data_IF_667987531800
#
_entry.id   IF_667987531800
#
_cell.length_a   1.000
_cell.length_b   1.000
_cell.length_c   1.000
_cell.angle_alpha   90.00
_cell.angle_beta   90.00
_cell.angle_gamma   90.00
#
_symmetry.space_group_name_H-M   'P 1'
#
loop_
_entity.id
_entity.type
_entity.pdbx_description
1 polymer ?
#
# COMPACT_ATOMS: atom_id res chain seq x y z
N UNK A 1 -37.44 58.50 -22.14
CA UNK A 1 -37.80 57.27 -21.02
C UNK A 1 -36.83 57.11 -20.13
N UNK A 2 -37.91 56.93 -18.86
CA UNK A 2 -37.15 57.83 -17.71
C UNK A 2 -37.53 56.20 -16.92
N UNK A 3 -37.08 56.69 -15.44
CA UNK A 3 -36.98 55.76 -14.33
C UNK A 3 -38.55 55.35 -14.31
N UNK A 4 -38.12 54.00 -13.79
CA UNK A 4 -39.57 53.15 -13.28
C UNK A 4 -38.71 52.69 -11.76
N UNK A 5 -39.75 52.49 -10.61
CA UNK A 5 -39.29 52.55 -9.25
C UNK A 5 -39.60 50.81 -8.89
N UNK A 6 -39.47 50.46 -7.42
CA UNK A 6 -39.13 49.32 -7.36
C UNK A 6 -40.97 48.55 -6.81
N UNK A 7 -40.92 47.05 -6.11
CA UNK A 7 -41.82 46.64 -5.52
C UNK A 7 -40.93 46.14 -4.21
N UNK A 8 -41.17 46.17 -2.77
CA UNK A 8 -41.00 45.63 -1.48
C UNK A 8 -41.76 44.48 -1.10
N UNK A 9 -40.88 43.54 -1.02
CA UNK A 9 -41.73 42.78 0.38
C UNK A 9 -40.97 43.19 1.75
N UNK A 10 -41.20 42.60 2.55
CA UNK A 10 -40.87 42.68 4.07
C UNK A 10 -41.28 41.45 4.92
N UNK A 11 -40.49 40.86 5.58
CA UNK A 11 -41.03 39.90 6.90
C UNK A 11 -39.74 40.10 7.78
N UNK A 12 -40.25 40.58 9.32
CA UNK A 12 -39.41 40.46 10.39
C UNK A 12 -38.73 38.90 10.77
N UNK A 13 -37.97 39.15 12.02
CA UNK A 13 -38.05 38.78 13.72
C UNK A 13 -36.53 38.52 13.71
N UNK A 14 -36.26 39.72 14.64
CA UNK A 14 -36.04 40.05 16.55
C UNK A 14 -35.48 38.73 17.28
N UNK A 15 -34.50 39.23 17.74
CA UNK A 15 -34.13 37.76 19.30
C UNK A 15 -32.83 38.39 19.15
N UNK A 16 -32.70 39.45 20.68
CA UNK A 16 -32.20 40.23 21.14
C UNK A 16 -32.36 39.32 22.60
N UNK A 17 -31.02 38.86 23.35
CA UNK A 17 -30.92 38.99 24.66
C UNK A 17 -29.50 39.24 25.16
N UNK A 18 -29.15 40.24 25.83
CA UNK A 18 -28.04 40.93 26.78
C UNK A 18 -28.03 40.11 28.22
N UNK A 19 -26.70 40.32 29.14
CA UNK A 19 -26.40 40.41 30.28
C UNK A 19 -26.49 39.29 30.60
N UNK A 20 -25.27 38.89 31.74
CA UNK A 20 -24.92 39.61 32.73
C UNK A 20 -23.49 38.94 33.02
N UNK A 21 -22.14 39.32 33.28
CA UNK A 21 -21.75 39.82 34.62
C UNK A 21 -21.10 39.08 35.46
N UNK A 22 -19.93 39.48 36.18
CA UNK A 22 -19.34 38.19 37.21
C UNK A 22 -17.42 38.44 36.98
N UNK A 23 -17.58 39.35 38.29
CA UNK A 23 -16.06 39.92 38.44
C UNK A 23 -15.49 39.17 39.83
N UNK A 24 -14.11 39.31 39.73
CA UNK A 24 -13.61 38.75 40.86
C UNK A 24 -11.73 39.01 40.42
N UNK A 25 -11.12 40.03 40.71
CA UNK A 25 -10.10 40.70 41.53
C UNK A 25 -8.85 39.71 41.55
N UNK A 26 -7.75 39.90 41.13
CA UNK A 26 -6.65 40.70 41.72
C UNK A 26 -5.49 39.84 42.59
N UNK A 27 -4.72 39.43 42.71
CA UNK A 27 -3.34 39.80 43.15
C UNK A 27 -1.96 39.89 42.75
N UNK A 28 -1.13 40.91 43.20
CA UNK A 28 -0.08 41.35 42.78
C UNK A 28 1.29 40.56 43.37
N UNK A 29 2.32 40.71 43.53
CA UNK A 29 3.93 40.31 43.91
C UNK A 29 4.54 39.41 42.39
N UNK A 30 5.77 39.19 42.20
CA UNK A 30 6.95 40.46 42.76
C UNK A 30 8.20 39.77 41.93
N UNK A 31 9.09 40.70 41.21
CA UNK A 31 10.25 40.78 41.97
C UNK A 31 11.53 39.71 40.54
N UNK A 32 11.80 39.76 39.48
CA UNK A 32 12.91 40.04 39.48
C UNK A 32 14.03 40.08 40.77
N UNK A 33 15.61 39.73 41.08
CA UNK A 33 16.55 40.09 40.27
C UNK A 33 17.65 39.26 40.17
N UNK A 34 18.57 39.73 38.76
CA UNK A 34 19.89 39.61 38.94
C UNK A 34 20.23 37.26 39.03
N UNK A 35 21.32 37.07 38.23
CA UNK A 35 22.53 37.68 38.39
C UNK A 35 23.74 36.74 38.77
N UNK A 36 24.53 35.79 37.88
CA UNK A 36 26.12 36.41 38.08
C UNK A 36 26.23 35.41 36.66
N UNK A 37 27.11 35.97 36.04
CA UNK A 37 28.46 35.83 35.02
C UNK A 37 29.68 34.62 35.98
N UNK A 38 30.08 33.77 35.23
CA UNK A 38 31.95 33.51 34.67
C UNK A 38 32.59 32.27 33.85
N UNK A 39 32.43 32.74 32.59
CA UNK A 39 33.95 32.87 32.33
C UNK A 39 34.83 32.00 33.13
N UNK A 40 35.88 30.62 33.08
CA UNK A 40 36.69 30.92 31.65
C UNK A 40 37.48 29.49 31.16
N UNK A 41 37.58 29.55 30.40
CA UNK A 41 38.28 28.26 29.95
C UNK A 41 39.71 27.21 30.15
N UNK A 42 40.13 26.84 29.68
CA UNK A 42 40.59 25.57 29.82
C UNK A 42 41.88 24.80 30.11
N UNK A 43 42.72 23.69 29.93
CA UNK A 43 44.12 23.05 29.06
C UNK A 43 43.94 22.51 28.02
N UNK A 44 45.05 22.98 27.32
CA UNK A 44 45.12 21.51 26.08
C UNK A 44 46.47 20.52 26.39
N UNK A 45 46.39 19.83 25.40
CA UNK A 45 47.42 19.03 24.68
C UNK A 45 48.09 17.54 25.66
N UNK A 46 47.68 16.25 24.98
CA UNK A 46 48.87 15.65 24.75
C UNK A 46 48.71 14.20 23.95
N UNK A 47 49.42 14.50 23.06
CA UNK A 47 49.52 13.47 21.58
C UNK A 47 50.30 12.74 21.70
N UNK A 48 51.15 11.88 20.87
CA UNK A 48 50.44 10.09 20.96
C UNK A 48 51.68 9.54 20.53
N UNK A 49 51.85 7.79 20.79
CA UNK A 49 52.91 7.13 20.38
C UNK A 49 52.43 5.71 19.80
N UNK A 50 52.63 5.69 18.35
CA UNK A 50 52.65 4.32 17.66
C UNK A 50 53.62 3.17 18.04
N UNK A 51 53.42 1.76 17.84
CA UNK A 51 54.50 0.81 18.26
C UNK A 51 54.19 -0.18 17.12
N UNK A 52 54.75 -0.75 16.31
CA UNK A 52 55.00 -1.80 15.44
C UNK A 52 55.92 -2.93 15.65
N UNK A 53 56.19 -3.78 15.55
CA UNK A 53 56.98 -5.23 14.51
C UNK A 53 57.75 -5.26 15.95
N UNK A 54 57.88 -6.87 15.86
CA UNK A 54 58.74 -7.85 15.12
C UNK A 54 58.70 -9.02 15.29
N UNK A 55 59.07 -10.34 14.43
CA UNK A 55 58.95 -11.36 14.46
C UNK A 55 60.51 -12.21 15.10
N UNK A 56 60.37 -13.07 15.27
CA UNK A 56 61.02 -14.36 14.23
C UNK A 56 61.70 -15.27 15.41
N UNK A 57 61.50 -16.80 14.71
CA UNK A 57 62.59 -17.79 14.51
C UNK A 57 63.03 -18.51 16.00
N UNK A 58 63.36 -19.80 16.03
CA UNK A 58 63.01 -20.74 15.68
C UNK A 58 63.84 -22.72 16.89
N UNK A 59 63.88 -23.78 16.11
CA UNK A 59 62.92 -24.81 16.92
C UNK A 59 64.37 -25.72 17.61
N UNK A 60 63.48 -27.07 18.12
CA UNK A 60 64.25 -28.28 18.35
C UNK A 60 62.82 -29.35 18.89
N UNK A 61 62.55 -30.30 18.38
CA UNK A 61 61.64 -31.49 19.10
C UNK A 61 63.08 -32.47 19.53
N UNK A 62 62.55 -33.56 19.35
CA UNK A 62 60.89 -34.61 19.85
C UNK A 62 61.31 -35.43 20.61
N UNK A 63 59.49 -36.13 21.11
CA UNK A 63 59.16 -37.36 21.44
C UNK A 63 58.14 -37.62 22.12
N UNK A 64 56.85 -37.87 21.49
CA UNK A 64 56.47 -39.27 21.35
C UNK A 64 55.61 -39.69 23.00
N UNK A 65 54.11 -40.00 22.47
CA UNK A 65 52.91 -40.71 21.70
C UNK A 65 51.66 -40.64 22.51
N UNK A 66 50.51 -39.21 22.08
CA UNK A 66 49.70 -39.53 22.08
C UNK A 66 48.27 -39.54 21.29
N UNK A 67 47.94 -40.53 20.40
CA UNK A 67 46.34 -39.81 19.92
C UNK A 67 46.35 -39.01 18.43
N UNK A 68 46.30 -38.77 17.61
CA UNK A 68 45.86 -38.20 16.54
C UNK A 68 44.80 -38.64 15.98
N UNK A 69 43.51 -38.18 15.61
CA UNK A 69 43.45 -37.96 14.25
C UNK A 69 43.39 -36.83 13.31
N UNK A 70 44.00 -36.44 12.35
CA UNK A 70 44.12 -35.25 11.34
C UNK A 70 43.00 -34.95 10.46
N UNK A 71 43.10 -33.94 9.96
CA UNK A 71 42.43 -32.91 9.21
C UNK A 71 41.88 -33.28 8.35
N UNK A 72 40.57 -32.85 7.38
CA UNK A 72 40.45 -32.58 6.31
C UNK A 72 39.31 -31.27 6.35
N UNK A 73 40.16 -30.13 5.63
CA UNK A 73 39.56 -28.77 5.52
C UNK A 73 38.39 -29.21 4.15
N UNK A 74 36.85 -29.09 4.40
CA UNK A 74 36.15 -27.97 3.31
C UNK A 74 35.58 -27.00 4.10
N UNK A 75 35.71 -25.46 3.09
CA UNK A 75 34.65 -25.03 3.43
C UNK A 75 33.07 -24.86 3.47
N UNK A 76 32.81 -24.28 4.92
CA UNK A 76 31.42 -24.14 5.08
C UNK A 76 30.49 -23.09 4.37
N UNK A 77 29.94 -23.53 3.99
CA UNK A 77 28.75 -22.60 2.78
C UNK A 77 27.87 -22.47 3.85
N UNK A 78 27.10 -21.37 4.18
CA UNK A 78 25.97 -21.01 4.68
C UNK A 78 24.49 -21.54 3.85
N UNK A 79 24.43 -22.73 4.45
CA UNK A 79 23.28 -23.57 3.97
C UNK A 79 21.62 -22.57 4.86
N UNK A 80 20.78 -22.01 3.78
CA UNK A 80 19.78 -21.46 4.43
C UNK A 80 18.87 -22.12 5.13
N UNK A 81 18.50 -21.76 5.94
CA UNK A 81 17.71 -22.33 7.30
C UNK A 81 16.72 -22.47 6.54
N UNK A 82 16.17 -22.83 5.72
CA UNK A 82 14.61 -23.32 5.32
C UNK A 82 13.60 -23.82 6.46
N UNK A 83 13.00 -22.46 6.90
CA UNK A 83 12.08 -23.05 8.02
C UNK A 83 10.57 -23.50 7.38
N UNK A 84 10.51 -24.90 7.62
CA UNK A 84 9.46 -25.96 6.65
C UNK A 84 8.23 -25.16 7.08
N UNK A 85 7.47 -24.25 5.52
CA UNK A 85 6.61 -24.20 5.80
C UNK A 85 6.04 -24.54 6.01
N UNK A 86 4.67 -24.87 6.81
CA UNK A 86 3.29 -25.73 7.04
C UNK A 86 2.79 -25.66 5.85
N UNK A 87 2.98 -26.89 4.61
CA UNK A 87 2.27 -27.50 3.69
C UNK A 87 0.89 -26.78 4.22
N UNK A 88 0.81 -25.95 3.21
CA UNK A 88 -0.78 -25.30 3.48
C UNK A 88 -1.45 -26.36 2.40
N UNK A 89 -2.97 -26.68 3.12
CA UNK A 89 -3.74 -27.55 2.39
C UNK A 89 -4.40 -26.54 2.31
N UNK A 90 -5.52 -26.89 0.83
CA UNK A 90 -6.91 -26.11 0.66
C UNK A 90 -7.81 -27.33 -0.04
N UNK A 91 -8.30 -27.52 1.07
CA UNK A 91 -9.50 -28.40 1.24
C UNK A 91 -10.67 -28.05 0.81
N UNK A 92 -10.87 -26.61 1.25
CA UNK A 92 -12.52 -26.13 0.26
C UNK A 92 -12.28 -25.92 -1.06
N UNK A 93 -10.90 -25.38 -1.69
CA UNK A 93 -11.05 -25.90 -3.36
C UNK A 93 -10.58 -27.02 -3.91
N UNK A 94 -9.79 -27.85 -2.96
CA UNK A 94 -10.08 -29.52 -3.63
C UNK A 94 -11.20 -30.24 -3.69
N UNK A 95 -11.88 -30.17 -2.61
CA UNK A 95 -13.43 -30.65 -2.84
C UNK A 95 -14.45 -29.66 -3.93
N UNK A 96 -14.28 -28.39 -4.12
CA UNK A 96 -14.69 -27.71 -5.49
C UNK A 96 -14.33 -28.54 -6.52
N UNK A 97 -13.01 -28.16 -6.58
CA UNK A 97 -12.93 -29.47 -8.24
C UNK A 97 -13.04 -30.39 -8.28
N UNK A 98 -13.24 -31.37 -7.08
CA UNK A 98 -14.17 -32.74 -7.31
C UNK A 98 -15.43 -32.71 -7.61
N UNK A 99 -16.03 -31.29 -6.65
CA UNK A 99 -18.00 -31.29 -6.97
C UNK A 99 -18.05 -31.11 -8.44
N UNK A 100 -17.21 -30.02 -9.26
CA UNK A 100 -16.90 -29.65 -10.66
C UNK A 100 -16.77 -30.82 -11.61
N UNK A 101 -16.22 -32.21 -11.04
CA UNK A 101 -15.59 -33.03 -12.49
C UNK A 101 -14.14 -32.19 -12.41
N UNK A 102 -13.59 -31.29 -12.05
CA UNK A 102 -12.54 -30.88 -12.70
C UNK A 102 -10.85 -31.44 -12.20
N UNK A 103 -10.98 -32.82 -12.87
CA UNK A 103 -9.80 -33.86 -12.29
C UNK A 103 -8.86 -33.78 -12.80
N UNK A 104 -7.93 -34.59 -12.75
CA UNK A 104 -6.64 -35.02 -13.67
C UNK A 104 -7.72 -36.43 -14.55
N UNK A 105 -6.99 -36.73 -15.74
CA UNK A 105 -5.79 -36.03 -16.60
C UNK A 105 -6.35 -34.51 -17.00
N UNK A 106 -7.49 -34.54 -17.20
CA UNK A 106 -7.58 -32.77 -18.16
C UNK A 106 -7.88 -31.56 -17.73
N UNK A 107 -7.99 -32.07 -16.25
CA UNK A 107 -7.48 -30.69 -15.55
C UNK A 107 -6.78 -30.75 -14.13
N UNK A 108 -5.38 -30.61 -14.40
CA UNK A 108 -4.34 -30.57 -13.05
C UNK A 108 -4.02 -29.01 -12.54
N UNK A 109 -4.07 -28.96 -10.65
CA UNK A 109 -3.89 -28.36 -9.97
C UNK A 109 -2.21 -28.37 -10.14
N UNK A 110 -1.65 -26.92 -10.81
CA UNK A 110 -0.19 -26.72 -10.90
C UNK A 110 0.30 -26.53 -9.79
N UNK A 111 -0.54 -25.41 -9.33
CA UNK A 111 -0.28 -24.98 -7.69
C UNK A 111 -1.15 -23.77 -6.67
N UNK A 112 -1.29 -24.16 -5.79
CA UNK A 112 -2.10 -23.37 -4.77
C UNK A 112 -1.38 -22.78 -4.07
N UNK A 113 -1.51 -21.36 -3.71
CA UNK A 113 -0.39 -20.57 -2.41
C UNK A 113 -1.02 -19.53 -2.18
N UNK A 114 -1.40 -18.93 -0.88
CA UNK A 114 -1.37 -17.91 0.07
C UNK A 114 0.11 -17.62 0.10
N UNK A 115 -0.38 -15.87 -0.43
CA UNK A 115 0.72 -14.88 -0.62
C UNK A 115 0.31 -13.87 1.07
N UNK A 116 1.31 -14.18 1.63
CA UNK A 116 1.05 -13.14 2.99
C UNK A 116 1.74 -11.70 3.12
N UNK A 117 0.94 -10.78 3.76
CA UNK A 117 1.60 -9.44 3.74
C UNK A 117 1.27 -8.62 5.39
N UNK A 118 2.53 -8.10 5.76
CA UNK A 118 2.27 -7.51 6.70
C UNK A 118 1.67 -6.17 6.32
N UNK A 119 1.82 -5.15 7.59
CA UNK A 119 0.99 -4.20 7.41
C UNK A 119 1.29 -3.46 8.50
N UNK A 120 2.67 -2.27 8.45
CA UNK A 120 3.26 -1.07 9.72
C UNK A 120 2.46 0.08 9.52
N UNK A 121 2.13 0.77 10.68
CA UNK A 121 1.71 2.33 10.55
C UNK A 121 2.96 2.88 11.70
N UNK A 122 3.86 4.02 10.99
CA UNK A 122 4.91 4.59 11.91
C UNK A 122 3.77 6.37 11.72
N UNK A 123 2.92 6.52 13.04
CA UNK A 123 2.85 7.77 13.70
C UNK A 123 4.04 9.07 14.08
N UNK A 124 4.14 9.77 13.57
CA UNK A 124 4.69 10.91 13.84
C UNK A 124 4.17 12.36 14.45
N UNK A 125 4.04 12.35 15.78
CA UNK A 125 3.65 13.71 16.11
C UNK A 125 4.60 14.80 15.91
N UNK A 126 3.73 16.03 14.88
CA UNK A 126 4.29 17.58 15.23
C UNK A 126 3.59 17.90 16.21
N UNK A 127 4.50 19.13 17.11
CA UNK A 127 3.90 20.21 18.05
C UNK A 127 4.51 20.89 17.53
N UNK A 128 3.50 22.55 17.81
CA UNK A 128 4.13 23.24 17.33
C UNK A 128 5.23 23.70 16.38
N UNK A 129 5.30 22.34 15.07
CA UNK A 129 6.40 22.86 14.43
C UNK A 129 6.32 24.02 13.73
N UNK A 130 7.32 24.36 13.28
CA UNK A 130 7.31 25.81 12.11
C UNK A 130 8.35 24.56 10.51
N UNK A 131 7.28 24.55 9.48
CA UNK A 131 7.78 24.41 8.08
C UNK A 131 8.45 25.32 7.63
N UNK A 132 9.90 25.36 6.70
CA UNK A 132 9.52 26.81 5.64
C UNK A 132 9.65 26.28 4.45
N UNK A 133 8.85 26.92 3.71
CA UNK A 133 8.94 26.50 2.25
C UNK A 133 10.30 26.40 1.28
N UNK A 134 10.15 25.64 0.80
CA UNK A 134 11.81 25.26 0.05
C UNK A 134 11.73 26.61 -1.22
N UNK A 135 12.67 27.35 -0.82
CA UNK A 135 13.04 28.28 -2.03
C UNK A 135 12.73 29.84 -1.64
N UNK A 136 12.32 30.97 -2.67
CA UNK A 136 12.62 32.24 -2.16
C UNK A 136 11.49 32.41 -4.12
N UNK A 137 10.19 32.94 -3.97
CA UNK A 137 9.29 32.96 -4.96
C UNK A 137 8.48 34.62 -4.66
N UNK A 138 8.28 34.59 -6.37
CA UNK A 138 8.02 36.27 -6.97
C UNK A 138 6.82 37.25 -6.27
N UNK A 139 6.00 36.70 -5.25
CA UNK A 139 5.26 36.84 -4.62
C UNK A 139 4.19 36.19 -3.68
N UNK A 140 4.32 36.99 -2.75
CA UNK A 140 3.49 36.08 -0.96
C UNK A 140 2.59 35.09 -1.67
N UNK A 141 1.40 35.43 -2.33
CA UNK A 141 0.30 34.48 -2.77
C UNK A 141 0.85 33.04 -3.08
N UNK A 142 1.97 32.83 -4.21
CA UNK A 142 2.44 31.89 -4.45
C UNK A 142 3.47 30.92 -3.46
N UNK A 143 4.20 31.89 -2.64
CA UNK A 143 5.20 31.50 -1.67
C UNK A 143 4.09 30.75 -1.11
N UNK A 144 3.05 31.43 -0.24
CA UNK A 144 1.41 30.45 0.91
C UNK A 144 1.58 29.43 0.34
N UNK A 145 0.98 29.40 -1.39
CA UNK A 145 0.36 27.92 -1.78
C UNK A 145 1.58 27.07 -2.29
N UNK A 146 3.04 27.57 -2.57
CA UNK A 146 3.75 26.24 -2.14
C UNK A 146 4.27 26.16 -0.81
N UNK A 147 3.94 26.19 -0.13
CA UNK A 147 4.38 26.06 1.28
C UNK A 147 3.14 25.09 1.58
N UNK A 148 2.10 25.23 1.37
CA UNK A 148 0.67 24.29 1.96
C UNK A 148 0.93 23.11 0.81
N UNK A 149 0.85 23.37 -0.35
CA UNK A 149 1.40 22.20 -0.98
C UNK A 149 2.76 21.10 -0.48
N UNK A 150 3.87 22.25 -0.28
CA UNK A 150 5.05 21.26 0.21
C UNK A 150 4.26 20.21 1.66
N UNK A 151 3.96 20.99 2.21
CA UNK A 151 3.39 20.37 3.51
C UNK A 151 2.22 19.51 3.32
N UNK A 152 1.09 19.27 2.28
CA UNK A 152 0.08 18.61 1.81
C UNK A 152 0.89 16.98 1.28
N UNK A 153 1.99 17.05 0.17
CA UNK A 153 2.49 16.10 -0.03
C UNK A 153 3.01 15.19 0.88
N UNK A 154 4.26 16.36 1.58
CA UNK A 154 4.40 15.29 2.92
C UNK A 154 4.12 15.13 3.72
N UNK A 155 2.80 15.51 4.17
CA UNK A 155 1.99 15.23 5.18
C UNK A 155 0.76 13.73 4.75
N UNK A 156 0.50 13.99 3.30
CA UNK A 156 0.04 12.68 2.94
C UNK A 156 -1.42 12.83 2.45
N UNK A 157 -1.68 14.38 2.62
CA UNK A 157 -3.05 15.05 2.39
C UNK A 157 -3.38 14.72 1.21
N UNK A 158 -2.29 15.05 0.22
CA UNK A 158 -2.82 15.10 -1.11
C UNK A 158 -1.42 14.24 -2.03
N UNK A 159 -1.69 13.54 -3.21
CA UNK A 159 -1.30 12.48 -3.91
C UNK A 159 0.20 13.54 -4.74
N UNK A 160 0.79 12.94 -5.45
CA UNK A 160 2.06 13.57 -5.93
C UNK A 160 1.39 13.91 -7.38
N UNK A 161 1.04 15.69 -7.44
CA UNK A 161 0.29 15.99 -9.36
C UNK A 161 -0.60 16.47 -9.07
N UNK A 162 -1.17 16.63 -7.31
CA UNK A 162 -1.76 17.49 -6.99
C UNK A 162 -1.80 19.17 -7.43
N UNK A 163 -3.27 19.88 -7.56
CA UNK A 163 -2.98 21.41 -7.97
C UNK A 163 -2.24 21.81 -6.28
N UNK A 164 -1.60 22.78 -6.48
CA UNK A 164 -1.78 23.75 -5.46
C UNK A 164 -2.37 24.70 -4.99
N UNK A 165 -3.78 24.91 -5.73
CA UNK A 165 -4.80 25.69 -5.21
C UNK A 165 -5.62 24.45 -4.19
N UNK A 166 -5.96 22.94 -5.01
CA UNK A 166 -6.55 22.02 -4.24
C UNK A 166 -5.78 21.85 -2.98
N UNK A 167 -5.03 21.68 -2.77
CA UNK A 167 -3.56 21.16 -1.86
C UNK A 167 -3.82 22.24 -0.46
N UNK A 168 -3.80 23.73 -1.10
CA UNK A 168 -4.04 24.53 0.26
C UNK A 168 -5.34 24.65 0.67
N UNK A 169 -6.52 23.88 0.01
CA UNK A 169 -8.06 24.12 0.79
C UNK A 169 -7.75 22.50 1.23
N UNK A 170 -7.22 21.86 0.76
CA UNK A 170 -7.29 20.35 1.60
C UNK A 170 -6.46 20.34 2.69
N UNK A 171 -5.23 20.93 3.00
CA UNK A 171 -4.55 20.83 4.45
C UNK A 171 -5.72 21.83 5.34
N UNK A 172 -6.11 22.09 4.84
CA UNK A 172 -7.55 23.67 5.90
C UNK A 172 -8.71 22.48 6.56
N UNK A 173 -9.21 21.76 5.55
CA UNK A 173 -10.16 20.53 5.75
C UNK A 173 -9.60 19.45 6.45
N UNK A 174 -8.09 19.31 6.05
CA UNK A 174 -7.77 18.38 7.00
C UNK A 174 -7.78 18.17 8.86
N UNK A 175 -7.11 19.72 8.72
CA UNK A 175 -7.18 20.65 10.26
C UNK A 175 -8.44 20.75 10.65
N UNK A 176 -9.62 21.16 10.07
CA UNK A 176 -10.72 21.48 10.25
C UNK A 176 -11.58 20.23 10.83
N UNK A 177 -11.18 18.96 9.73
CA UNK A 177 -11.76 17.90 10.56
C UNK A 177 -11.74 17.09 11.31
N UNK A 178 -10.32 17.47 12.16
CA UNK A 178 -9.53 17.00 13.35
C UNK A 178 -9.56 18.02 14.77
N UNK A 179 -10.63 19.08 14.22
CA UNK A 179 -10.72 20.34 15.05
C UNK A 179 -9.37 20.69 15.89
N UNK A 180 -8.41 20.54 14.98
CA UNK A 180 -6.98 21.23 14.86
C UNK A 180 -6.97 22.52 14.85
N UNK A 181 -6.10 23.60 15.40
CA UNK A 181 -6.03 25.05 14.59
C UNK A 181 -5.32 24.85 13.27
N UNK A 182 -5.96 25.66 12.21
CA UNK A 182 -4.94 25.13 10.76
C UNK A 182 -3.35 26.49 11.11
N UNK A 183 -2.73 25.84 10.28
CA UNK A 183 -1.33 26.38 10.13
C UNK A 183 -1.02 27.68 9.80
N UNK A 184 -0.56 28.42 10.30
CA UNK A 184 -0.12 29.77 10.88
C UNK A 184 0.49 30.34 9.79
N UNK A 185 0.25 31.24 8.63
CA UNK A 185 0.90 31.89 7.47
C UNK A 185 1.62 32.80 8.14
N UNK A 186 3.30 33.00 7.92
CA UNK A 186 4.14 33.90 8.11
C UNK A 186 4.86 34.10 6.75
N UNK A 187 4.66 35.31 5.88
CA UNK A 187 5.41 35.30 5.01
C UNK A 187 6.65 36.75 5.38
N UNK A 188 7.64 36.73 4.30
CA UNK A 188 8.61 37.43 4.70
C UNK A 188 9.58 38.16 3.36
N UNK A 189 10.35 39.12 2.90
CA UNK A 189 10.61 39.28 1.90
C UNK A 189 12.13 38.97 2.59
N UNK A 190 12.91 37.46 1.70
CA UNK A 190 14.00 37.43 1.64
C UNK A 190 15.13 38.56 0.71
N UNK A 191 16.08 38.60 1.31
CA UNK A 191 17.00 39.81 0.74
C UNK A 191 16.94 40.94 0.59
N UNK A 192 17.62 41.45 -0.72
CA UNK A 192 17.94 42.31 -1.48
C UNK A 192 16.71 42.08 -2.75
N UNK A 193 16.45 41.36 -3.17
CA UNK A 193 15.49 40.99 -4.56
C UNK A 193 14.83 40.67 -4.25
N UNK A 194 13.56 41.14 -4.86
CA UNK A 194 12.39 41.14 -4.31
C UNK A 194 11.51 39.96 -4.24
N UNK A 195 12.21 38.74 -3.73
CA UNK A 195 11.81 37.44 -3.36
C UNK A 195 10.99 37.18 -2.01
N UNK A 196 10.14 36.40 -2.06
CA UNK A 196 9.24 35.89 -0.56
C UNK A 196 9.06 34.92 -0.55
N UNK A 197 9.59 34.87 0.63
CA UNK A 197 9.58 32.92 1.30
C UNK A 197 8.35 32.89 2.56
N UNK A 198 7.78 31.70 2.42
CA UNK A 198 6.78 31.45 3.48
C UNK A 198 6.37 30.39 4.49
N UNK A 199 6.47 30.48 6.02
CA UNK A 199 6.44 29.41 6.88
C UNK A 199 4.89 29.15 7.63
N UNK A 200 4.98 27.85 7.80
CA UNK A 200 3.78 27.64 8.19
C UNK A 200 4.10 27.40 10.04
N UNK A 201 3.78 28.17 10.48
CA UNK A 201 3.94 28.44 11.69
C UNK A 201 3.06 27.32 12.41
N UNK A 202 3.17 27.07 14.15
CA UNK A 202 2.31 26.50 14.79
C UNK A 202 1.37 25.35 14.34
N UNK A 203 2.55 24.57 13.85
CA UNK A 203 2.04 23.36 13.00
C UNK A 203 1.96 22.03 14.41
N UNK A 204 0.41 21.72 14.78
CA UNK A 204 0.27 20.27 15.51
C UNK A 204 -0.47 19.29 15.00
N UNK A 205 -0.43 18.68 14.76
CA UNK A 205 -0.63 17.18 13.73
C UNK A 205 0.08 15.93 14.05
N UNK A 206 -0.76 15.01 13.80
CA UNK A 206 -0.37 13.78 13.90
C UNK A 206 0.01 13.24 12.44
N UNK A 207 0.99 12.57 12.36
CA UNK A 207 0.95 12.31 10.38
C UNK A 207 1.21 10.60 11.06
N UNK A 208 0.22 9.80 9.79
CA UNK A 208 -0.04 8.48 9.55
C UNK A 208 0.89 8.12 8.35
N UNK A 209 2.19 7.02 8.58
CA UNK A 209 2.64 6.55 7.31
C UNK A 209 2.72 4.87 7.43
N UNK A 210 2.23 4.69 6.03
CA UNK A 210 2.07 3.29 5.94
C UNK A 210 3.26 2.29 5.46
N UNK A 211 3.72 1.25 5.62
CA UNK A 211 4.36 0.58 4.83
C UNK A 211 3.85 -1.08 4.94
N UNK A 212 4.83 -1.58 3.96
CA UNK A 212 4.07 -2.98 3.40
C UNK A 212 5.55 -3.81 3.02
N UNK A 213 5.66 -5.33 3.33
CA UNK A 213 6.24 -6.03 3.26
C UNK A 213 5.75 -7.87 3.26
N UNK A 214 6.83 -8.72 3.03
CA UNK A 214 6.71 -10.04 3.25
C UNK A 214 6.92 -10.51 4.73
N UNK A 215 7.15 -9.49 5.65
CA UNK A 215 7.91 -9.87 6.98
C UNK A 215 7.31 -8.56 8.08
N UNK A 216 7.22 -8.48 9.13
CA UNK A 216 7.34 -7.47 9.55
C UNK A 216 8.04 -6.62 9.64
N UNK A 217 9.78 -7.09 10.03
CA UNK A 217 10.41 -6.39 10.13
C UNK A 217 11.10 -5.59 8.55
N UNK A 218 10.46 -5.91 7.18
CA UNK A 218 10.28 -5.46 5.86
C UNK A 218 9.00 -4.15 5.81
N UNK A 219 8.02 -4.31 6.23
CA UNK A 219 6.60 -3.68 6.78
C UNK A 219 7.33 -2.75 7.45
N UNK A 220 7.85 -2.92 8.83
CA UNK A 220 8.46 -1.63 9.87
C UNK A 220 9.18 -0.87 9.12
N UNK A 221 10.24 -1.90 8.16
CA UNK A 221 11.42 -0.50 7.49
C UNK A 221 10.98 0.45 6.27
N UNK A 222 10.09 -0.36 5.44
CA UNK A 222 9.26 0.52 4.88
C UNK A 222 8.03 1.19 5.14
N UNK A 223 7.82 1.37 6.46
CA UNK A 223 6.99 2.35 6.86
C UNK A 223 8.11 3.65 7.17
N UNK A 224 8.81 3.25 7.96
CA UNK A 224 10.06 4.22 8.61
C UNK A 224 10.62 5.08 7.45
N UNK A 225 11.16 4.44 6.16
CA UNK A 225 11.79 4.88 5.38
C UNK A 225 10.35 5.75 4.17
N UNK A 226 9.31 5.63 3.99
CA UNK A 226 8.20 6.16 3.72
C UNK A 226 8.41 7.69 4.65
N UNK A 227 7.85 7.39 5.96
CA UNK A 227 7.83 8.60 6.63
C UNK A 227 9.07 9.38 6.71
N UNK A 228 10.52 8.60 6.78
CA UNK A 228 11.58 9.50 6.74
C UNK A 228 11.40 10.74 5.27
N UNK A 229 11.40 9.45 4.22
CA UNK A 229 11.50 10.15 2.96
C UNK A 229 10.38 11.44 3.01
N UNK A 230 9.55 11.66 3.22
CA UNK A 230 8.42 12.25 3.11
C UNK A 230 8.49 13.22 4.27
N UNK A 231 9.14 13.02 5.22
CA UNK A 231 9.39 14.00 6.33
C UNK A 231 10.46 14.58 5.89
N UNK A 232 11.64 14.33 5.77
CA UNK A 232 13.08 15.12 5.49
C UNK A 232 12.76 16.61 4.27
N UNK A 233 11.70 16.41 3.60
CA UNK A 233 10.81 17.64 2.85
C UNK A 233 10.84 18.75 3.56
N UNK A 234 10.03 18.37 4.68
CA UNK A 234 9.81 19.64 5.74
C UNK A 234 10.88 19.93 6.53
N UNK A 235 11.60 18.99 6.82
CA UNK A 235 12.83 19.52 7.94
C UNK A 235 14.20 19.87 7.16
N UNK A 236 14.13 19.59 5.96
CA UNK A 236 15.23 20.21 5.41
C UNK A 236 16.23 21.33 5.38
N UNK A 237 15.56 22.50 6.31
CA UNK A 237 16.25 23.41 6.36
C UNK A 237 16.97 23.72 7.71
N UNK A 238 16.86 22.27 8.16
CA UNK A 238 18.19 21.97 9.76
C UNK A 238 19.18 21.27 9.67
N UNK A 239 19.67 20.75 8.29
CA UNK A 239 20.66 20.20 8.19
C UNK A 239 20.67 18.43 8.51
N UNK A 240 20.45 17.97 7.03
CA UNK A 240 20.25 16.43 7.41
C UNK A 240 21.13 15.75 7.79
N UNK A 241 21.30 14.69 8.91
CA UNK A 241 21.81 13.73 8.89
C UNK A 241 22.35 13.03 7.45
N UNK A 242 24.09 12.61 7.79
CA UNK A 242 24.48 11.49 6.44
C UNK A 242 23.57 10.43 6.52
N UNK A 243 23.23 9.84 5.37
CA UNK A 243 22.72 8.41 5.46
C UNK A 243 23.43 7.26 5.43
N UNK A 244 23.31 7.42 6.94
CA UNK A 244 24.07 5.65 7.05
C UNK A 244 23.44 5.67 8.78
N UNK A 245 22.28 4.67 8.07
CA UNK A 245 21.63 4.42 9.70
C UNK A 245 20.10 3.40 8.60
N UNK A 246 19.75 2.61 9.31
CA UNK A 246 18.37 2.13 9.29
C UNK A 246 17.14 3.17 9.05
N UNK A 247 16.16 2.57 8.39
CA UNK A 247 15.11 3.82 8.14
C UNK A 247 14.52 4.11 9.53
N UNK A 248 14.67 3.39 10.76
CA UNK A 248 13.89 3.70 12.01
C UNK A 248 14.85 5.18 12.66
N UNK A 249 16.71 4.63 12.88
CA UNK A 249 17.33 5.23 13.67
C UNK A 249 17.36 6.80 12.43
N UNK A 250 17.21 7.02 10.97
CA UNK A 250 17.36 7.71 10.97
C UNK A 250 16.26 8.93 10.49
N UNK A 251 14.75 8.09 10.86
CA UNK A 251 13.57 9.16 10.86
C UNK A 251 14.03 9.77 13.10
N UNK A 252 14.21 9.21 14.28
CA UNK A 252 13.96 9.23 14.84
C UNK A 252 15.26 10.24 15.39
N UNK A 253 16.28 9.96 15.00
CA UNK A 253 17.39 11.25 14.69
C UNK A 253 16.69 12.53 13.90
N UNK A 254 16.08 12.51 12.85
CA UNK A 254 15.93 13.62 11.86
C UNK A 254 14.59 14.47 13.32
N UNK A 255 13.56 13.49 13.99
CA UNK A 255 12.50 14.21 14.93
C UNK A 255 13.43 14.45 16.26
N UNK A 256 14.77 14.18 16.63
CA UNK A 256 14.74 14.66 17.56
C UNK A 256 15.88 15.96 17.33
N UNK A 257 16.65 16.14 16.06
CA UNK A 257 17.04 17.30 15.63
C UNK A 257 16.23 19.13 15.52
N UNK A 258 14.09 18.23 15.25
CA UNK A 258 13.83 19.33 15.03
C UNK A 258 13.08 19.64 16.71
N UNK A 259 13.17 19.05 17.30
CA UNK A 259 12.79 18.87 19.01
C UNK A 259 11.11 17.85 18.94
N UNK A 260 11.14 17.41 17.80
CA UNK A 260 10.01 16.52 18.03
C UNK A 260 9.93 15.73 18.82
N UNK A 261 8.30 14.62 19.44
CA UNK A 261 8.67 13.36 19.80
C UNK A 261 9.09 11.94 18.76
N UNK A 262 9.62 10.86 19.94
CA UNK A 262 9.73 9.93 18.92
C UNK A 262 8.98 8.88 18.44
N UNK A 263 8.59 8.85 16.93
CA UNK A 263 8.19 7.58 16.15
C UNK A 263 7.22 6.84 16.86
N UNK A 264 6.31 6.54 17.01
CA UNK A 264 5.23 5.87 17.50
C UNK A 264 4.41 4.51 16.40
N UNK A 265 5.64 3.86 16.53
CA UNK A 265 4.99 2.45 15.26
C UNK A 265 3.69 1.59 15.81
N UNK A 266 2.79 0.83 14.70
CA UNK A 266 1.84 0.10 15.05
C UNK A 266 1.60 -1.18 14.07
N UNK A 267 2.04 -2.12 14.26
CA UNK A 267 1.70 -3.50 13.17
C UNK A 267 0.56 -4.12 13.09
N UNK A 268 0.02 -3.38 12.32
CA UNK A 268 -1.77 -3.67 11.52
C UNK A 268 -1.74 -5.29 11.57
N UNK A 269 -2.97 -6.11 11.53
CA UNK A 269 -3.28 -7.45 11.54
C UNK A 269 -2.06 -7.79 10.09
N UNK A 270 -2.17 -8.81 9.81
CA UNK A 270 -1.39 -9.41 8.76
C UNK A 270 -2.73 -10.57 7.93
N UNK A 271 -2.52 -9.70 6.26
CA UNK A 271 -3.47 -9.75 5.42
C UNK A 271 -3.13 -11.06 4.57
N UNK A 272 -3.65 -11.78 3.94
CA UNK A 272 -3.82 -13.18 2.92
C UNK A 272 -4.54 -12.80 1.78
N UNK A 273 -3.41 -13.32 0.57
CA UNK A 273 -4.41 -13.49 -0.54
C UNK A 273 -4.39 -14.78 -1.29
N UNK A 274 -5.44 -15.68 -1.27
CA UNK A 274 -5.08 -17.08 -1.66
C UNK A 274 -5.02 -16.97 -3.10
N UNK A 275 -4.56 -17.90 -4.21
CA UNK A 275 -4.34 -17.88 -5.50
C UNK A 275 -4.18 -19.23 -6.08
N UNK A 276 -4.58 -19.95 -7.07
CA UNK A 276 -4.45 -20.66 -7.32
C UNK A 276 -4.30 -20.93 -8.95
N UNK A 277 -3.41 -22.00 -9.63
CA UNK A 277 -3.34 -21.85 -10.91
C UNK A 277 -3.40 -23.76 -11.95
N UNK A 278 -4.40 -23.35 -12.37
CA UNK A 278 -5.08 -25.08 -13.05
C UNK A 278 -4.34 -24.94 -14.49
N UNK A 279 -4.30 -26.30 -15.00
CA UNK A 279 -3.67 -26.34 -16.28
C UNK A 279 -4.74 -27.21 -16.98
N UNK A 280 -5.75 -26.80 -17.92
CA UNK A 280 -6.87 -27.48 -19.31
C UNK A 280 -6.02 -28.10 -20.01
N UNK A 281 -5.96 -29.45 -19.86
CA UNK A 281 -5.82 -30.37 -21.33
C UNK A 281 -6.65 -31.25 -21.98
N UNK A 282 -7.11 -30.69 -22.88
CA UNK A 282 -7.94 -30.83 -23.87
C UNK A 282 -9.67 -30.96 -23.16
N UNK A 283 -9.73 -30.36 -22.37
CA UNK A 283 -11.24 -30.02 -21.73
C UNK A 283 -12.41 -30.07 -22.51
N UNK A 284 -13.15 -30.53 -21.93
CA UNK A 284 -14.34 -30.25 -23.16
C UNK A 284 -15.51 -29.63 -22.73
N UNK A 285 -16.10 -28.66 -23.48
CA UNK A 285 -17.92 -28.21 -22.94
C UNK A 285 -18.62 -28.23 -23.78
N UNK A 286 -20.24 -28.42 -23.60
CA UNK A 286 -20.94 -28.74 -24.47
C UNK A 286 -22.03 -27.87 -24.44
N UNK A 287 -22.49 -27.39 -25.55
CA UNK A 287 -24.16 -26.27 -25.36
C UNK A 287 -25.28 -27.62 -25.91
N UNK A 288 -26.01 -27.79 -25.35
CA UNK A 288 -27.49 -29.03 -26.15
C UNK A 288 -28.26 -28.06 -26.08
N UNK A 289 -28.39 -26.73 -25.58
CA UNK A 289 -29.60 -25.98 -25.51
C UNK A 289 -30.14 -25.39 -26.51
N UNK A 290 -29.37 -25.39 -27.34
CA UNK A 290 -29.56 -24.26 -28.38
C UNK A 290 -30.09 -25.05 -29.93
N UNK A 291 -31.16 -24.54 -30.62
CA UNK A 291 -30.87 -24.89 -32.02
C UNK A 291 -30.27 -24.17 -33.10
N UNK A 292 -29.63 -23.31 -32.12
CA UNK A 292 -28.54 -22.00 -33.72
C UNK A 292 -27.45 -22.23 -32.98
N UNK A 293 -26.37 -22.98 -33.93
CA UNK A 293 -24.81 -23.63 -33.93
C UNK A 293 -24.03 -22.16 -33.73
N UNK A 294 -24.37 -20.92 -34.16
CA UNK A 294 -24.08 -19.76 -33.86
C UNK A 294 -24.13 -18.97 -32.71
N UNK A 295 -24.79 -19.18 -32.34
CA UNK A 295 -25.11 -18.52 -30.49
C UNK A 295 -24.66 -19.88 -29.30
N UNK A 296 -24.93 -21.02 -29.89
CA UNK A 296 -24.10 -22.15 -29.06
C UNK A 296 -22.71 -21.77 -28.96
N UNK A 297 -22.09 -21.75 -30.08
CA UNK A 297 -20.73 -21.36 -30.41
C UNK A 297 -20.30 -19.79 -29.42
N UNK A 298 -21.42 -19.02 -29.59
CA UNK A 298 -20.64 -17.60 -28.73
C UNK A 298 -20.64 -17.65 -27.32
N UNK A 299 -22.12 -18.60 -26.84
CA UNK A 299 -22.38 -18.87 -25.63
C UNK A 299 -20.94 -19.53 -24.98
N UNK A 300 -20.62 -20.49 -25.43
CA UNK A 300 -19.29 -21.25 -25.37
C UNK A 300 -17.71 -20.69 -25.18
N UNK A 301 -17.96 -19.62 -26.12
CA UNK A 301 -16.97 -18.49 -26.11
C UNK A 301 -16.89 -17.52 -24.71
N UNK A 302 -17.95 -17.32 -24.52
CA UNK A 302 -18.10 -15.86 -23.91
C UNK A 302 -17.92 -16.96 -22.06
N UNK A 303 -18.43 -18.20 -22.26
CA UNK A 303 -18.31 -18.63 -21.06
C UNK A 303 -16.52 -19.54 -20.56
N UNK A 304 -15.76 -19.95 -22.07
CA UNK A 304 -14.29 -19.55 -21.96
C UNK A 304 -13.54 -18.37 -21.56
N UNK A 305 -13.99 -17.43 -21.88
CA UNK A 305 -13.56 -16.02 -21.35
C UNK A 305 -13.35 -15.81 -19.86
N UNK A 306 -15.13 -16.06 -19.72
CA UNK A 306 -15.49 -15.36 -18.18
C UNK A 306 -14.59 -16.87 -17.13
N UNK A 307 -14.50 -17.94 -17.80
CA UNK A 307 -13.24 -19.05 -16.86
C UNK A 307 -12.56 -18.37 -16.84
N UNK A 308 -11.82 -17.83 -17.98
CA UNK A 308 -10.19 -17.57 -17.82
C UNK A 308 -10.12 -16.00 -17.15
N UNK A 309 -11.64 -15.44 -16.53
CA UNK A 309 -11.15 -14.42 -16.11
C UNK A 309 -10.89 -12.89 -16.69
N UNK A 310 -11.20 -12.91 -18.67
CA UNK A 310 -11.40 -12.17 -19.29
C UNK A 310 -12.58 -11.24 -19.36
N UNK A 311 -12.85 -9.92 -18.94
CA UNK A 311 -14.19 -9.17 -18.91
C UNK A 311 -14.56 -9.10 -19.96
N UNK A 312 -15.43 -9.33 -20.46
CA UNK A 312 -16.02 -9.37 -21.93
C UNK A 312 -17.27 -7.91 -21.63
N UNK A 313 -16.58 -7.35 -21.27
CA UNK A 313 -17.56 -5.87 -20.69
C UNK A 313 -17.94 -5.80 -22.31
N UNK A 314 -19.34 -4.52 -22.36
CA UNK A 314 -19.99 -4.32 -23.82
C UNK A 314 -18.79 -3.20 -24.74
N UNK A 315 -18.33 -2.76 -24.33
CA UNK A 315 -17.03 -2.11 -24.62
C UNK A 315 -15.72 -2.41 -25.63
N UNK A 316 -15.67 -3.49 -25.42
CA UNK A 316 -15.28 -4.66 -26.62
C UNK A 316 -16.24 -4.99 -27.75
N UNK A 317 -16.31 -4.30 -28.65
CA UNK A 317 -17.28 -4.32 -30.05
C UNK A 317 -17.19 -5.36 -30.97
N UNK A 318 -16.64 -6.53 -30.30
CA UNK A 318 -16.31 -8.03 -31.15
C UNK A 318 -17.16 -9.12 -30.24
N UNK A 319 -17.29 -10.24 -31.13
CA UNK A 319 -18.29 -11.51 -31.17
C UNK A 319 -17.05 -12.38 -29.62
N UNK A 320 -17.88 -12.61 -28.71
CA UNK A 320 -16.93 -13.62 -27.96
C UNK A 320 -16.15 -14.40 -28.41
N UNK A 321 -16.51 -14.90 -29.79
CA UNK A 321 -15.49 -16.24 -30.21
C UNK A 321 -14.12 -15.33 -30.94
N UNK A 322 -14.49 -14.13 -31.64
CA UNK A 322 -13.42 -13.33 -32.08
C UNK A 322 -12.00 -13.01 -30.68
N UNK A 323 -12.92 -12.63 -29.51
CA UNK A 323 -12.26 -12.30 -28.50
C UNK A 323 -11.38 -13.17 -27.80
N UNK A 324 -12.10 -14.74 -27.60
CA UNK A 324 -11.45 -16.00 -27.54
C UNK A 324 -10.39 -16.31 -28.16
N UNK A 325 -10.17 -16.44 -29.52
CA UNK A 325 -9.34 -16.12 -30.87
C UNK A 325 -8.04 -15.53 -30.56
N UNK A 326 -8.47 -14.06 -30.29
CA UNK A 326 -7.09 -13.19 -30.15
C UNK A 326 -6.29 -13.18 -28.62
N UNK A 327 -7.56 -13.71 -27.61
CA UNK A 327 -6.55 -14.58 -26.66
C UNK A 327 -6.02 -15.31 -26.61
N UNK A 328 -6.46 -16.76 -27.40
CA UNK A 328 -5.37 -17.89 -27.28
C UNK A 328 -4.17 -17.40 -28.35
N UNK A 329 -4.50 -17.29 -29.47
CA UNK A 329 -3.11 -16.63 -30.46
C UNK A 329 -2.27 -15.71 -29.35
N UNK A 330 -2.70 -14.34 -28.39
CA UNK A 330 -2.05 -13.51 -27.78
C UNK A 330 -1.44 -14.67 -26.47
N UNK A 331 -1.97 -15.86 -26.45
CA UNK A 331 -0.93 -16.41 -25.17
C UNK A 331 -0.36 -17.36 -26.05
N UNK A 332 -0.29 -17.55 -27.32
CA UNK A 332 0.71 -18.57 -28.27
C UNK A 332 0.04 -20.16 -28.08
N UNK A 333 -1.24 -20.25 -27.62
CA UNK A 333 -1.97 -21.49 -27.88
C UNK A 333 -2.60 -22.08 -28.44
N UNK A 334 -2.61 -23.37 -29.34
CA UNK A 334 -3.26 -23.81 -30.57
C UNK A 334 -4.91 -23.20 -29.83
N UNK A 335 -5.72 -23.24 -31.01
CA UNK A 335 -7.35 -22.69 -30.90
C UNK A 335 -8.27 -22.92 -30.51
N UNK A 336 -8.99 -23.20 -30.00
CA UNK A 336 -10.32 -23.82 -29.23
C UNK A 336 -11.21 -24.51 -30.60
N UNK A 337 -11.20 -26.09 -30.07
CA UNK A 337 -11.73 -26.82 -31.16
C UNK A 337 -13.48 -27.01 -31.33
N UNK A 338 -13.55 -26.45 -32.22
CA UNK A 338 -15.43 -26.52 -32.10
C UNK A 338 -16.52 -27.66 -32.93
N UNK A 339 -16.79 -28.56 -32.58
CA UNK A 339 -17.49 -29.83 -33.39
C UNK A 339 -18.84 -29.70 -33.12
N UNK A 340 -19.88 -29.79 -33.97
CA UNK A 340 -20.87 -30.01 -33.93
C UNK A 340 -21.50 -31.37 -33.46
N UNK A 341 -22.23 -31.18 -32.48
CA UNK A 341 -22.93 -32.68 -32.17
C UNK A 341 -24.16 -32.42 -32.98
N UNK A 342 -24.59 -34.10 -33.24
CA UNK A 342 -25.36 -34.39 -34.10
C UNK A 342 -26.76 -34.35 -33.64
N UNK A 343 -26.88 -35.50 -32.30
CA UNK A 343 -27.77 -36.17 -31.35
C UNK A 343 -27.34 -36.16 -30.26
N UNK A 344 -27.85 -35.15 -28.97
CA UNK A 344 -28.88 -33.75 -29.09
C UNK A 344 -28.25 -32.82 -30.45
N UNK A 345 -28.98 -32.29 -30.97
CA UNK A 345 -28.11 -30.73 -31.92
C UNK A 345 -27.33 -30.05 -30.14
N UNK A 346 -26.18 -29.60 -30.95
CA UNK A 346 -25.51 -28.67 -30.14
C UNK A 346 -24.10 -28.65 -30.57
N UNK A 347 -23.23 -27.80 -29.33
CA UNK A 347 -21.63 -27.72 -29.74
C UNK A 347 -21.13 -28.09 -28.58
N UNK A 348 -19.83 -28.94 -29.47
CA UNK A 348 -18.95 -29.20 -28.55
C UNK A 348 -17.97 -28.25 -28.31
N UNK A 349 -17.08 -27.88 -27.33
CA UNK A 349 -15.54 -27.27 -27.67
C UNK A 349 -14.51 -28.02 -26.87
N UNK A 350 -13.61 -28.11 -27.37
CA UNK A 350 -11.96 -28.78 -26.65
C UNK A 350 -11.18 -28.09 -26.63
N UNK A 351 -10.83 -27.37 -25.81
CA UNK A 351 -9.40 -26.21 -25.57
C UNK A 351 -8.69 -27.05 -24.30
N UNK A 352 -7.53 -26.24 -24.61
CA UNK A 352 -5.89 -26.47 -23.67
C UNK A 352 -5.87 -25.23 -23.39
N UNK A 353 -5.85 -24.84 -21.93
CA UNK A 353 -5.25 -23.34 -21.44
C UNK A 353 -4.79 -23.47 -20.04
N UNK A 354 -3.48 -22.46 -19.51
CA UNK A 354 -3.50 -21.99 -18.33
C UNK A 354 -4.67 -21.27 -17.64
N UNK A 355 -5.43 -21.63 -16.22
CA UNK A 355 -6.05 -20.34 -15.71
C UNK A 355 -5.18 -20.08 -14.33
N UNK A 356 -5.37 -18.80 -14.34
CA UNK A 356 -4.76 -18.43 -12.73
C UNK A 356 -5.89 -17.81 -12.25
N UNK A 357 -6.20 -17.50 -10.51
CA UNK A 357 -6.97 -17.04 -10.37
C UNK A 357 -6.95 -16.71 -8.87
N UNK A 358 -7.07 -15.34 -7.88
CA UNK A 358 -6.75 -14.82 -7.34
C UNK A 358 -8.03 -14.74 -6.32
N UNK A 359 -8.19 -14.71 -4.92
CA UNK A 359 -9.06 -14.24 -4.10
C UNK A 359 -8.83 -12.07 -4.82
N UNK A 360 -10.18 -11.63 -4.90
CA UNK A 360 -10.12 -10.39 -5.06
C UNK A 360 -9.53 -9.13 -4.02
N UNK A 361 -9.79 -9.55 -2.99
CA UNK A 361 -9.26 -8.57 -2.19
C UNK A 361 -8.10 -9.63 -1.06
N UNK A 362 -7.24 -8.48 -0.29
CA UNK A 362 -6.77 -9.19 0.84
C UNK A 362 -7.61 -9.40 2.25
N UNK A 363 -7.43 -10.30 2.66
CA UNK A 363 -8.84 -11.09 3.78
C UNK A 363 -7.50 -11.14 5.25
N UNK A 364 -8.49 -10.94 6.53
CA UNK A 364 -7.60 -10.74 7.41
C UNK A 364 -6.88 -12.57 8.25
N UNK A 365 -7.26 -13.23 7.78
CA UNK A 365 -7.16 -14.95 8.09
C UNK A 365 -6.78 -15.75 6.73
N UNK A 366 -6.21 -16.42 6.68
CA UNK A 366 -5.83 -17.71 6.01
C UNK A 366 -7.33 -18.43 5.34
N UNK A 367 -8.25 -18.64 6.33
CA UNK A 367 -9.19 -19.13 6.08
C UNK A 367 -10.48 -18.34 5.29
N UNK A 368 -10.37 -17.10 5.60
CA UNK A 368 -11.01 -16.70 4.53
C UNK A 368 -10.81 -15.88 3.13
N UNK A 369 -9.07 -16.15 3.16
CA UNK A 369 -8.52 -15.70 1.92
C UNK A 369 -9.02 -16.85 0.87
N UNK A 370 -8.87 -18.18 1.57
CA UNK A 370 -9.20 -19.71 0.85
C UNK A 370 -10.77 -19.53 0.46
N UNK A 371 -11.74 -19.13 1.35
CA UNK A 371 -12.89 -19.12 1.10
C UNK A 371 -13.01 -18.01 0.22
N UNK A 372 -12.64 -17.02 -0.13
CA UNK A 372 -12.63 -15.95 -0.58
C UNK A 372 -12.75 -16.20 -2.40
N UNK A 373 -11.60 -16.93 -2.42
CA UNK A 373 -10.84 -17.76 -3.76
C UNK A 373 -11.94 -18.60 -4.12
N UNK A 374 -12.59 -19.62 -3.00
CA UNK A 374 -13.76 -20.63 -3.24
C UNK A 374 -14.82 -19.75 -3.85
N UNK A 375 -15.41 -18.75 -3.34
CA UNK A 375 -16.56 -17.57 -3.81
C UNK A 375 -16.03 -16.84 -5.33
N UNK A 376 -14.71 -16.92 -5.68
CA UNK A 376 -14.42 -16.27 -6.75
C UNK A 376 -14.28 -17.13 -8.24
N UNK A 377 -13.95 -18.87 -7.56
CA UNK A 377 -14.00 -19.95 -8.17
C UNK A 377 -15.19 -20.59 -8.92
N UNK A 378 -16.12 -20.39 -7.79
CA UNK A 378 -17.74 -20.61 -8.00
C UNK A 378 -18.22 -19.87 -9.13
N UNK A 379 -18.01 -17.90 -8.71
CA UNK A 379 -18.53 -17.27 -9.80
C UNK A 379 -18.13 -17.57 -11.04
N UNK A 380 -16.83 -18.10 -11.45
CA UNK A 380 -16.17 -18.27 -12.96
C UNK A 380 -16.87 -19.78 -13.26
N UNK A 381 -17.08 -20.63 -12.33
CA UNK A 381 -17.37 -21.89 -12.94
C UNK A 381 -18.52 -22.40 -12.39
N UNK A 382 -19.37 -21.40 -11.70
CA UNK A 382 -21.06 -21.80 -11.77
C UNK A 382 -21.74 -21.44 -12.87
N UNK A 383 -22.53 -22.62 -13.59
CA UNK A 383 -22.75 -22.45 -14.46
C UNK A 383 -24.81 -22.03 -14.42
N UNK A 384 -25.22 -21.15 -15.01
CA UNK A 384 -26.65 -21.02 -14.22
C UNK A 384 -27.31 -21.94 -15.46
N UNK A 385 -27.72 -22.65 -14.27
CA UNK A 385 -28.83 -24.03 -14.47
C UNK A 385 -29.68 -23.68 -15.41
N UNK A 386 -29.92 -22.16 -15.07
CA UNK A 386 -31.27 -21.74 -15.24
C UNK A 386 -31.65 -21.17 -16.64
N UNK A 387 -31.54 -22.34 -17.70
CA UNK A 387 -32.29 -22.16 -19.16
C UNK A 387 -32.44 -23.36 -19.51
N UNK A 388 -33.28 -24.12 -18.58
CA UNK A 388 -33.62 -25.76 -18.90
C UNK A 388 -34.44 -26.16 -17.68
N UNK A 389 -35.41 -25.37 -17.48
CA UNK A 389 -36.36 -25.82 -16.38
C UNK A 389 -38.02 -24.92 -16.70
N UNK A 390 -38.37 -25.45 -17.95
CA UNK A 390 -39.92 -25.05 -17.80
C UNK A 390 -40.40 -26.39 -18.12
N UNK A 391 -40.86 -27.00 -17.93
CA UNK A 391 -41.74 -28.38 -18.09
C UNK A 391 -41.53 -29.54 -17.02
N UNK A 392 -42.00 -29.12 -15.94
CA UNK A 392 -43.13 -30.51 -15.39
C UNK A 392 -43.35 -31.24 -15.58
N UNK A 393 -43.10 -32.13 -15.04
CA UNK A 393 -45.01 -33.54 -15.38
C UNK A 393 -43.94 -35.20 -15.22
N UNK A 394 -44.45 -35.82 -14.15
CA UNK A 394 -44.84 -37.12 -14.30
C UNK A 394 -43.36 -38.09 -13.91
N UNK A 395 -43.60 -39.31 -12.82
CA UNK A 395 -44.13 -39.46 -11.89
C UNK A 395 -44.87 -40.72 -12.73
N UNK A 396 -44.01 -41.63 -13.08
CA UNK A 396 -44.65 -43.04 -12.93
C UNK A 396 -44.40 -44.47 -13.58
N UNK A 397 -43.24 -45.28 -12.91
CA UNK A 397 -43.01 -46.72 -13.43
C UNK A 397 -41.32 -46.62 -13.94
#
# INVERSE_FOLDING_TARGET
MGLGQPSYNVKKTVGLSVEESGHSAVTSFGSEPAGNSNTNPPPEDASPLDFKEQLKSQPMRPAADAAAPEIHTTESSPTPVHRKQAKVEFPEVENLLVEWGLLPPVVTCEKCSVEQRFMCSVRVQLDGYTFQSPGSFRSKKEATRKAFHSFALAAEICQPGADEIGSTQAVKQYFAQRSQPCPKEKCGKEGKENAFSCSLTDVTCSLDYKGQGSSEGEARQAAFLNAFTKLSRLFSASGTPGALGVGDDQLTTLLKLTGQAEPVYSLKAQQYKASIQLKFSGYTLENKSTTNKKLARNYLSARILKMLGVDTDASTSGSPRNSLDEWFKGQKLPGPDFEELKEPLGVQVTFSAPFSCSSPDWKDTWAHAERSLVQELSARFTWNKEEGTAGSGSSSL
#
